data_IF_721905941477
#
_entry.id   IF_721905941477
#
_cell.length_a   1.000
_cell.length_b   1.000
_cell.length_c   1.000
_cell.angle_alpha   90.00
_cell.angle_beta   90.00
_cell.angle_gamma   90.00
#
_symmetry.space_group_name_H-M   'P 1'
#
loop_
_entity.id
_entity.type
_entity.pdbx_description
1 polymer ?
#
# COMPACT_ATOMS: atom_id res chain seq x y z
N UNK A 1 -17.71 -74.69 37.94
CA UNK A 1 -16.88 -74.35 39.76
C UNK A 1 -16.50 -73.53 40.20
N UNK A 2 -17.23 -72.67 40.65
CA UNK A 2 -17.58 -72.69 42.11
C UNK A 2 -16.44 -71.94 42.84
N UNK A 3 -16.51 -71.66 43.98
CA UNK A 3 -16.90 -70.55 45.16
C UNK A 3 -16.41 -69.14 45.09
N UNK A 4 -16.99 -68.35 45.46
CA UNK A 4 -17.41 -68.11 47.18
C UNK A 4 -17.05 -67.52 48.24
N UNK A 5 -16.35 -66.61 48.98
CA UNK A 5 -16.89 -66.04 50.01
C UNK A 5 -16.56 -64.80 51.37
N UNK A 6 -17.24 -64.42 51.19
CA UNK A 6 -17.39 -63.24 52.13
C UNK A 6 -16.81 -63.34 53.59
N UNK A 7 -16.78 -62.93 54.66
CA UNK A 7 -17.57 -61.73 55.53
C UNK A 7 -16.50 -60.55 56.05
N UNK A 8 -16.61 -59.71 56.80
CA UNK A 8 -17.81 -59.49 58.05
C UNK A 8 -17.60 -57.76 58.39
N UNK A 9 -18.84 -57.14 58.65
CA UNK A 9 -19.31 -55.93 59.01
C UNK A 9 -18.53 -55.65 60.58
N UNK A 10 -18.41 -54.37 61.08
CA UNK A 10 -18.60 -53.86 62.03
C UNK A 10 -19.37 -52.27 61.85
N UNK A 11 -20.09 -52.12 63.05
CA UNK A 11 -21.10 -50.90 63.16
C UNK A 11 -20.23 -49.80 63.51
N UNK A 12 -20.72 -48.66 63.41
CA UNK A 12 -20.30 -47.26 64.26
C UNK A 12 -22.09 -45.94 64.25
N UNK A 13 -22.32 -45.66 65.52
CA UNK A 13 -23.94 -45.04 65.54
C UNK A 13 -23.84 -43.62 65.05
N UNK A 14 -25.18 -43.53 64.30
CA UNK A 14 -25.14 -41.71 64.06
C UNK A 14 -25.81 -41.03 65.12
N UNK A 15 -24.51 -39.97 65.65
CA UNK A 15 -25.09 -39.08 66.93
C UNK A 15 -26.23 -37.61 66.07
N UNK A 16 -27.23 -37.39 66.92
CA UNK A 16 -28.42 -36.40 66.50
C UNK A 16 -27.83 -35.58 66.81
N UNK A 17 -27.42 -34.26 66.51
CA UNK A 17 -27.49 -33.25 66.05
C UNK A 17 -29.24 -32.58 65.58
N UNK A 18 -29.75 -32.14 66.61
CA UNK A 18 -31.00 -31.65 67.14
C UNK A 18 -30.26 -29.92 66.29
N UNK A 19 -30.76 -29.63 64.83
CA UNK A 19 -30.68 -28.04 64.47
C UNK A 19 -32.39 -28.11 64.42
N UNK A 20 -33.01 -27.18 65.37
CA UNK A 20 -33.97 -26.27 65.30
C UNK A 20 -34.13 -25.79 63.99
N UNK A 21 -35.70 -25.62 63.37
CA UNK A 21 -35.95 -25.62 62.19
C UNK A 21 -37.40 -24.41 62.49
N UNK A 22 -36.66 -23.13 62.47
CA UNK A 22 -37.61 -22.06 62.91
C UNK A 22 -39.13 -22.30 61.66
N UNK A 23 -39.85 -22.23 62.98
CA UNK A 23 -41.32 -22.36 61.68
C UNK A 23 -41.43 -20.87 61.08
N UNK A 24 -41.72 -21.35 59.45
CA UNK A 24 -42.31 -20.03 58.67
C UNK A 24 -43.23 -19.43 58.85
N UNK A 25 -42.97 -18.28 59.16
CA UNK A 25 -44.64 -16.87 58.94
C UNK A 25 -45.29 -16.94 57.53
N UNK A 26 -46.64 -17.32 57.49
CA UNK A 26 -47.01 -16.99 56.51
C UNK A 26 -47.25 -15.24 55.96
N UNK A 27 -46.10 -14.70 55.10
CA UNK A 27 -46.55 -13.26 54.77
C UNK A 27 -45.24 -13.00 53.82
N UNK A 28 -45.06 -13.49 52.62
CA UNK A 28 -45.10 -12.27 51.65
C UNK A 28 -44.73 -13.15 49.94
N UNK A 29 -45.87 -12.86 49.86
CA UNK A 29 -45.97 -13.07 48.19
C UNK A 29 -44.82 -11.84 47.71
N UNK A 30 -43.62 -12.11 47.81
CA UNK A 30 -42.69 -11.04 46.96
C UNK A 30 -43.24 -11.16 45.59
N UNK A 31 -44.03 -10.15 45.06
CA UNK A 31 -43.92 -9.76 43.90
C UNK A 31 -42.70 -9.90 42.84
N UNK A 32 -42.08 -10.98 42.02
CA UNK A 32 -41.59 -10.86 40.79
C UNK A 32 -42.66 -10.40 39.66
N UNK A 33 -42.61 -9.23 40.04
CA UNK A 33 -43.72 -8.17 38.85
C UNK A 33 -43.28 -6.84 38.31
N UNK A 34 -41.85 -6.28 39.30
CA UNK A 34 -41.89 -4.97 38.90
C UNK A 34 -40.67 -4.58 37.52
N UNK A 35 -40.08 -5.33 37.52
CA UNK A 35 -39.28 -4.93 36.08
C UNK A 35 -39.33 -5.19 34.30
N UNK A 36 -41.05 -5.78 34.12
CA UNK A 36 -41.77 -5.66 33.17
C UNK A 36 -42.59 -4.34 33.12
N UNK A 37 -43.41 -4.73 34.66
CA UNK A 37 -43.98 -3.32 34.54
C UNK A 37 -43.49 -2.14 34.37
N UNK A 38 -42.16 -1.82 34.36
CA UNK A 38 -41.93 -0.73 34.37
C UNK A 38 -41.73 -0.32 32.82
N UNK A 39 -41.27 -1.69 31.70
CA UNK A 39 -41.06 -0.61 30.91
C UNK A 39 -42.34 -0.83 29.80
N UNK A 40 -43.43 -0.92 30.43
CA UNK A 40 -44.60 -0.69 29.80
C UNK A 40 -45.14 1.12 29.30
N UNK A 41 -44.91 1.75 30.99
CA UNK A 41 -45.13 3.02 31.17
C UNK A 41 -45.14 3.93 29.61
N UNK A 42 -46.03 4.70 28.95
CA UNK A 42 -45.91 5.11 27.55
C UNK A 42 -44.42 6.32 27.53
N UNK A 43 -44.29 6.89 28.69
CA UNK A 43 -42.75 7.78 28.83
C UNK A 43 -41.47 6.99 28.92
N UNK A 44 -41.62 6.00 29.35
CA UNK A 44 -40.99 4.86 29.01
C UNK A 44 -40.11 4.32 27.56
N UNK A 45 -41.38 4.25 27.11
CA UNK A 45 -41.33 3.46 25.23
C UNK A 45 -40.55 4.50 25.05
N UNK A 46 -41.30 5.70 24.91
CA UNK A 46 -41.08 6.80 23.86
C UNK A 46 -39.56 7.57 24.44
N UNK A 47 -39.09 7.43 25.73
CA UNK A 47 -37.33 7.34 25.82
C UNK A 47 -36.86 6.34 25.17
N UNK A 48 -37.07 5.38 25.71
CA UNK A 48 -36.34 4.05 25.36
C UNK A 48 -36.11 3.92 23.68
N UNK A 49 -37.20 4.21 22.92
CA UNK A 49 -37.55 4.46 21.70
C UNK A 49 -36.30 5.66 21.24
N UNK A 50 -36.40 6.52 21.95
CA UNK A 50 -35.42 8.40 21.54
C UNK A 50 -34.35 7.14 22.01
N UNK A 51 -33.58 7.30 22.93
CA UNK A 51 -32.31 6.88 23.10
C UNK A 51 -31.70 5.52 22.62
N UNK A 52 -32.76 4.42 21.89
CA UNK A 52 -32.12 3.45 21.42
C UNK A 52 -31.93 4.05 19.81
N UNK A 53 -33.07 4.75 19.29
CA UNK A 53 -32.68 5.33 17.84
C UNK A 53 -31.54 6.07 17.55
N UNK A 54 -31.42 6.93 18.73
CA UNK A 54 -30.45 7.77 19.03
C UNK A 54 -28.89 7.22 18.74
N UNK A 55 -28.84 5.91 19.63
CA UNK A 55 -27.80 5.36 19.29
C UNK A 55 -27.87 4.47 18.30
N UNK A 56 -28.37 3.77 17.60
CA UNK A 56 -28.40 3.25 16.41
C UNK A 56 -27.97 4.37 15.19
N UNK A 57 -28.50 5.74 15.59
CA UNK A 57 -28.50 6.39 14.76
C UNK A 57 -26.53 7.23 14.91
N UNK A 58 -26.28 6.74 16.26
CA UNK A 58 -24.47 7.17 16.22
C UNK A 58 -24.09 6.28 15.86
N UNK A 59 -23.74 4.74 16.32
CA UNK A 59 -23.68 3.78 15.60
C UNK A 59 -23.52 3.72 13.89
N UNK A 60 -24.52 4.03 13.32
CA UNK A 60 -24.39 4.13 12.17
C UNK A 60 -23.84 5.49 11.38
N UNK A 61 -23.85 6.29 11.91
CA UNK A 61 -23.25 7.60 11.79
C UNK A 61 -21.56 7.34 11.43
N UNK A 62 -21.46 7.05 12.99
CA UNK A 62 -19.86 6.44 12.89
C UNK A 62 -19.41 5.76 12.24
N UNK A 63 -19.89 4.62 11.82
CA UNK A 63 -19.37 3.76 11.16
C UNK A 63 -19.01 3.92 9.41
N UNK A 64 -20.23 4.87 8.84
CA UNK A 64 -20.51 5.43 8.04
C UNK A 64 -19.57 6.49 7.66
N UNK A 65 -18.93 7.51 8.84
CA UNK A 65 -17.67 8.53 8.56
C UNK A 65 -16.44 8.13 8.85
N UNK A 66 -16.79 7.05 10.20
CA UNK A 66 -14.85 6.20 9.99
C UNK A 66 -14.24 5.71 9.04
N UNK A 67 -15.47 4.94 8.01
CA UNK A 67 -14.99 3.97 7.15
C UNK A 67 -14.88 4.53 6.30
N UNK A 68 -15.72 5.51 5.72
CA UNK A 68 -15.60 6.34 4.66
C UNK A 68 -14.52 7.57 4.09
N UNK A 69 -13.42 6.76 3.08
CA UNK A 69 -11.59 7.37 3.20
C UNK A 69 -11.99 8.77 2.76
N UNK A 70 -13.41 9.48 2.36
CA UNK A 70 -13.35 10.63 1.85
C UNK A 70 -13.86 11.50 3.19
N UNK A 71 -13.83 11.12 4.39
CA UNK A 71 -14.27 11.97 5.60
C UNK A 71 -12.90 12.55 6.46
N UNK A 72 -12.90 13.90 6.23
CA UNK A 72 -12.23 15.26 6.84
C UNK A 72 -10.80 14.26 7.97
N UNK A 73 -11.83 13.35 9.34
CA UNK A 73 -11.26 12.98 10.21
C UNK A 73 -9.56 12.17 9.33
N UNK A 74 -9.71 11.41 7.95
CA UNK A 74 -8.73 10.47 7.81
C UNK A 74 -7.63 11.59 7.41
N UNK A 75 -7.60 12.73 7.35
CA UNK A 75 -6.67 13.41 6.52
C UNK A 75 -6.19 14.35 7.67
N UNK A 76 -6.96 15.11 8.55
CA UNK A 76 -6.67 16.59 9.31
C UNK A 76 -6.74 16.01 11.21
N UNK A 77 -7.27 15.42 11.92
CA UNK A 77 -7.04 14.33 12.74
C UNK A 77 -6.43 12.70 12.71
N UNK A 78 -6.42 12.06 11.76
CA UNK A 78 -5.53 10.69 11.97
C UNK A 78 -4.15 11.11 11.30
N UNK A 79 -4.05 12.05 10.58
CA UNK A 79 -2.65 11.66 10.12
C UNK A 79 -1.52 12.66 10.72
N UNK A 80 -2.03 13.92 11.19
CA UNK A 80 -1.01 14.70 12.12
C UNK A 80 -0.89 14.09 13.74
N UNK A 81 -1.67 13.43 14.17
CA UNK A 81 -2.38 12.82 15.38
C UNK A 81 -1.15 11.24 15.08
N UNK A 82 -1.12 10.43 13.90
CA UNK A 82 -0.16 9.65 14.04
C UNK A 82 1.23 10.16 13.73
N UNK A 83 1.48 11.79 13.20
CA UNK A 83 2.64 12.55 13.38
C UNK A 83 3.32 12.77 14.33
N UNK A 84 2.27 12.69 15.17
CA UNK A 84 2.83 13.43 16.37
C UNK A 84 2.70 12.48 17.33
N UNK A 85 2.16 11.39 17.58
CA UNK A 85 2.64 10.64 18.11
C UNK A 85 3.39 9.69 18.02
N UNK A 86 3.62 9.51 16.87
CA UNK A 86 5.41 8.81 16.61
C UNK A 86 6.52 9.81 16.25
N UNK A 87 6.50 11.25 16.70
CA UNK A 87 7.15 12.15 16.66
C UNK A 87 8.50 12.20 18.02
N UNK A 88 9.84 12.78 16.99
CA UNK A 88 10.90 12.98 17.67
C UNK A 88 11.55 11.60 17.66
N UNK A 89 10.81 10.25 17.01
CA UNK A 89 11.33 9.32 16.30
C UNK A 89 11.93 9.02 15.13
N UNK A 90 12.51 10.35 14.28
CA UNK A 90 12.91 10.32 13.48
C UNK A 90 14.31 10.96 13.55
N UNK A 91 14.62 10.63 14.94
CA UNK A 91 16.13 11.33 15.25
C UNK A 91 16.67 9.43 15.37
N UNK A 92 18.10 9.69 14.69
CA UNK A 92 19.21 8.58 15.43
C UNK A 92 18.82 9.06 17.13
N UNK A 93 19.16 7.81 17.43
CA UNK A 93 19.14 7.86 19.44
C UNK A 93 20.70 8.54 19.79
N UNK A 94 21.68 8.28 18.79
CA UNK A 94 23.13 9.07 19.03
C UNK A 94 22.82 10.53 18.88
N UNK A 95 21.98 10.96 18.29
CA UNK A 95 21.38 12.53 17.80
C UNK A 95 20.54 13.10 18.96
N UNK A 96 20.05 11.98 19.88
CA UNK A 96 19.42 12.29 20.89
C UNK A 96 17.71 12.41 20.22
N UNK A 97 17.71 11.39 19.57
CA UNK A 97 16.40 10.46 19.45
C UNK A 97 15.85 9.48 19.45
N UNK A 98 14.72 9.26 19.00
CA UNK A 98 14.07 8.13 19.92
C UNK A 98 13.78 7.03 19.07
N UNK A 99 14.05 7.38 17.51
CA UNK A 99 14.26 5.30 17.12
C UNK A 99 13.74 5.80 15.74
N UNK A 100 12.63 4.79 15.48
CA UNK A 100 12.28 4.64 14.08
C UNK A 100 10.91 5.12 13.78
N UNK A 101 10.50 6.69 13.96
CA UNK A 101 9.24 6.92 14.09
C UNK A 101 8.36 6.47 12.85
N UNK A 102 8.86 7.40 12.16
CA UNK A 102 8.32 7.47 10.56
C UNK A 102 7.92 6.18 9.97
N UNK A 103 8.74 4.90 10.17
CA UNK A 103 9.15 3.79 9.67
C UNK A 103 7.84 3.00 10.33
N UNK A 104 7.50 2.94 11.71
CA UNK A 104 6.67 2.32 12.48
C UNK A 104 5.44 3.10 12.38
N UNK A 105 5.10 4.72 12.23
CA UNK A 105 4.00 5.07 11.79
C UNK A 105 3.20 3.99 10.36
N UNK A 106 4.22 3.97 9.34
CA UNK A 106 3.73 3.30 8.18
C UNK A 106 3.18 2.00 8.46
N UNK A 107 4.44 1.04 9.65
CA UNK A 107 4.17 0.00 9.44
C UNK A 107 2.51 0.08 10.33
N UNK A 108 2.42 0.80 11.25
CA UNK A 108 0.85 0.75 12.31
C UNK A 108 -0.02 1.25 10.83
N UNK A 109 0.42 2.02 10.10
CA UNK A 109 -0.86 2.42 9.20
C UNK A 109 -0.89 0.95 8.57
N UNK A 110 -0.14 0.27 7.82
CA UNK A 110 -0.50 -0.72 6.97
C UNK A 110 -1.05 -1.64 7.41
N UNK A 111 -0.63 -1.78 8.92
CA UNK A 111 -1.13 -3.22 9.87
C UNK A 111 -2.43 -2.86 10.22
N UNK A 112 -2.87 -1.38 10.53
CA UNK A 112 -4.49 -0.88 10.90
C UNK A 112 -5.64 -1.10 9.32
N UNK A 113 -4.93 -0.68 8.49
CA UNK A 113 -5.50 -0.94 6.99
C UNK A 113 -5.74 -2.74 6.98
N UNK A 114 -5.03 -3.41 7.11
CA UNK A 114 -5.14 -4.76 6.73
C UNK A 114 -6.26 -5.84 7.92
N UNK A 115 -5.84 -4.83 9.04
CA UNK A 115 -6.57 -5.67 10.77
C UNK A 115 -8.39 -5.31 10.06
N UNK A 116 -8.38 -4.12 10.15
CA UNK A 116 -10.08 -3.78 9.36
C UNK A 116 -10.24 -4.52 8.40
N UNK A 117 -9.85 -4.39 6.99
CA UNK A 117 -9.75 -5.20 6.32
C UNK A 117 -10.59 -6.72 6.41
N UNK A 118 -9.67 -7.52 7.26
CA UNK A 118 -9.93 -8.67 7.68
C UNK A 118 -10.94 -8.77 8.94
N UNK A 119 -11.66 -7.78 9.53
CA UNK A 119 -12.60 -8.28 10.33
C UNK A 119 -13.79 -7.27 9.83
N UNK A 120 -13.85 -7.21 8.14
CA UNK A 120 -15.28 -6.59 7.63
C UNK A 120 -15.20 -5.11 7.73
N UNK A 121 -14.62 -4.25 8.31
CA UNK A 121 -14.50 -2.77 8.50
C UNK A 121 -13.26 -2.11 7.39
N UNK A 122 -13.61 -2.79 6.24
CA UNK A 122 -12.55 -1.94 5.02
C UNK A 122 -12.64 -0.37 5.14
N UNK A 123 -12.10 0.42 5.49
CA UNK A 123 -12.00 1.39 5.07
C UNK A 123 -11.81 1.39 2.93
N UNK A 124 -13.30 2.63 2.87
CA UNK A 124 -13.44 2.45 1.31
C UNK A 124 -14.19 3.94 1.13
N UNK A 125 -13.93 4.89 -0.34
CA UNK A 125 -14.51 5.37 -0.43
C UNK A 125 -16.36 5.14 -1.11
N UNK A 126 -17.08 6.11 -0.52
CA UNK A 126 -18.55 5.87 -0.41
C UNK A 126 -19.17 6.89 -1.44
N UNK A 127 -20.50 6.89 -1.87
CA UNK A 127 -21.16 7.13 -3.25
C UNK A 127 -20.47 6.49 -4.35
N UNK A 128 -21.32 7.54 -5.21
CA UNK A 128 -21.73 6.82 -7.03
C UNK A 128 -20.23 7.03 -7.60
N UNK A 129 -19.44 7.33 -7.23
CA UNK A 129 -18.22 7.96 -8.36
C UNK A 129 -18.31 8.85 -9.31
N UNK A 130 -18.76 9.44 -9.44
CA UNK A 130 -19.26 9.80 -11.30
C UNK A 130 -18.11 10.78 -11.88
N UNK A 131 -17.15 10.79 -10.82
CA UNK A 131 -15.86 11.06 -11.83
C UNK A 131 -15.22 10.13 -12.61
N UNK A 132 -15.41 8.95 -12.19
CA UNK A 132 -14.87 7.96 -13.63
C UNK A 132 -15.90 7.71 -14.38
N UNK A 133 -16.36 8.47 -14.76
CA UNK A 133 -17.41 8.47 -15.64
C UNK A 133 -17.47 9.61 -17.12
N UNK A 134 -16.26 10.34 -16.26
CA UNK A 134 -15.94 11.60 -16.77
C UNK A 134 -15.18 11.47 -18.25
N UNK A 135 -15.09 12.17 -19.77
CA UNK A 135 -14.44 12.02 -20.86
C UNK A 135 -13.05 12.40 -20.98
N UNK A 136 -12.30 11.38 -20.85
CA UNK A 136 -10.66 11.46 -20.77
C UNK A 136 -9.91 10.59 -18.93
N UNK A 137 -10.70 10.81 -18.41
CA UNK A 137 -10.29 9.91 -17.13
C UNK A 137 -9.79 8.61 -17.40
N UNK A 138 -10.41 7.64 -18.28
CA UNK A 138 -9.65 6.31 -18.72
C UNK A 138 -8.46 6.37 -19.46
N UNK A 139 -8.51 5.36 -18.90
CA UNK A 139 -6.85 5.02 -20.10
C UNK A 139 -6.53 3.74 -20.93
N UNK A 140 -5.95 3.38 -21.92
CA UNK A 140 -5.66 1.88 -21.71
C UNK A 140 -4.27 1.33 -21.90
N UNK A 141 -4.48 0.79 -21.19
CA UNK A 141 -2.99 0.13 -21.31
C UNK A 141 -2.73 -1.26 -20.71
N UNK A 142 -2.00 -2.01 -22.42
CA UNK A 142 -1.62 -2.74 -22.15
C UNK A 142 -2.54 -4.03 -22.68
N UNK A 143 -3.81 -3.61 -23.03
CA UNK A 143 -4.71 -3.91 -23.76
C UNK A 143 -5.89 -4.39 -22.57
N UNK A 144 -5.82 -3.44 -21.42
CA UNK A 144 -7.07 -3.08 -20.09
C UNK A 144 -7.62 -1.70 -20.22
N UNK A 145 -8.68 -1.46 -20.37
CA UNK A 145 -9.18 -0.47 -19.97
C UNK A 145 -9.08 -0.47 -18.43
N UNK A 146 -8.60 1.01 -18.04
CA UNK A 146 -8.30 1.69 -16.92
C UNK A 146 -9.52 2.54 -16.28
N UNK A 147 -10.00 2.61 -15.35
CA UNK A 147 -10.82 3.67 -15.28
C UNK A 147 -10.48 5.34 -14.93
N UNK A 148 -9.27 5.04 -14.14
CA UNK A 148 -8.08 6.54 -14.03
C UNK A 148 -6.78 6.14 -14.37
N UNK A 149 -6.07 6.75 -14.96
CA UNK A 149 -4.58 6.99 -14.96
C UNK A 149 -3.92 6.94 -13.66
N UNK A 150 -4.53 6.96 -12.19
CA UNK A 150 -3.91 6.78 -11.09
C UNK A 150 -3.54 5.46 -10.38
N UNK A 151 -2.36 5.78 -9.84
CA UNK A 151 -1.42 4.58 -9.22
C UNK A 151 -0.79 4.75 -8.06
N UNK A 152 -1.02 4.01 -6.98
CA UNK A 152 0.39 3.69 -6.19
C UNK A 152 1.41 3.09 -6.45
N UNK A 153 2.44 4.14 -6.24
CA UNK A 153 3.95 3.74 -6.07
C UNK A 153 4.39 2.17 -5.23
N UNK A 154 5.50 2.06 -5.91
CA UNK A 154 6.29 1.01 -5.04
C UNK A 154 6.80 1.35 -3.69
N UNK A 155 7.11 0.80 -2.39
CA UNK A 155 7.86 1.13 -1.27
C UNK A 155 6.60 1.33 -0.30
N UNK A 156 5.11 1.43 -0.51
CA UNK A 156 4.36 1.60 0.39
C UNK A 156 3.77 -0.03 0.94
N UNK A 157 3.20 -0.97 0.39
CA UNK A 157 3.17 -2.37 0.49
C UNK A 157 4.46 -2.96 -0.12
N UNK A 158 5.48 -3.45 0.58
CA UNK A 158 6.79 -3.72 0.02
C UNK A 158 6.73 -5.23 -0.05
N UNK A 159 5.89 -6.15 0.94
CA UNK A 159 6.18 -7.26 1.16
C UNK A 159 4.26 -7.78 1.01
N UNK A 160 3.62 -7.48 -0.09
CA UNK A 160 2.50 -8.34 -0.97
C UNK A 160 1.50 -8.51 0.81
N UNK A 161 1.32 -7.73 1.76
CA UNK A 161 0.71 -7.63 2.38
C UNK A 161 -0.87 -6.84 2.76
N UNK A 162 -0.96 -5.91 1.69
CA UNK A 162 -1.61 -4.58 2.23
C UNK A 162 -2.42 -4.90 0.77
N UNK A 163 -2.63 -5.78 -0.60
CA UNK A 163 -2.65 -5.52 -1.67
C UNK A 163 -4.94 -5.08 -1.71
N UNK A 164 -5.36 -5.76 -0.88
CA UNK A 164 -6.89 -5.96 -1.05
C UNK A 164 -7.57 -4.79 -0.22
N UNK A 165 -6.86 -4.29 1.13
CA UNK A 165 -7.09 -3.27 1.65
C UNK A 165 -6.66 -1.70 0.69
N UNK A 166 -5.36 -1.80 0.11
CA UNK A 166 -5.31 -0.39 -0.44
C UNK A 166 -6.14 -0.66 -1.87
N UNK A 167 -6.48 -1.62 -2.56
CA UNK A 167 -7.39 -1.39 -3.64
C UNK A 167 -8.92 -0.32 -3.23
N UNK A 168 -9.33 -1.38 -1.89
CA UNK A 168 -10.26 -0.94 -1.30
C UNK A 168 -10.71 0.28 -1.32
N UNK A 169 -9.43 1.44 -1.04
CA UNK A 169 -9.69 2.75 -0.59
C UNK A 169 -9.98 3.63 -0.96
N UNK A 170 -10.07 3.32 -2.77
CA UNK A 170 -10.60 4.12 -3.54
C UNK A 170 -10.78 3.34 -5.12
N UNK A 171 -12.22 3.35 -5.54
CA UNK A 171 -12.41 3.14 -7.06
C UNK A 171 -11.09 3.62 -7.97
N UNK A 172 -10.83 4.89 -7.51
CA UNK A 172 -9.85 5.55 -8.70
C UNK A 172 -8.47 4.92 -8.45
N UNK A 173 -8.10 4.04 -7.72
CA UNK A 173 -6.93 3.93 -7.64
C UNK A 173 -7.09 2.39 -8.87
N UNK A 174 -6.20 2.61 -9.50
CA UNK A 174 -6.27 1.90 -11.11
C UNK A 174 -5.06 1.04 -11.05
N UNK A 175 -4.09 1.24 -10.57
CA UNK A 175 -2.52 0.75 -10.38
C UNK A 175 -2.09 0.58 -8.99
N UNK A 176 -1.64 -0.86 -8.99
CA UNK A 176 -0.63 -0.96 -7.16
C UNK A 176 0.32 -1.59 -7.57
N UNK A 177 1.18 -0.79 -7.56
CA UNK A 177 2.92 -1.48 -7.35
C UNK A 177 3.42 -1.91 -6.15
N UNK A 178 3.80 -3.52 -5.81
CA UNK A 178 4.15 -3.75 -4.18
C UNK A 178 5.73 -3.87 -4.71
N UNK A 179 6.26 -3.64 -3.58
CA UNK A 179 7.57 -4.52 -3.34
C UNK A 179 8.67 -2.85 -2.95
N UNK A 180 10.04 -2.74 -3.53
CA UNK A 180 10.88 -3.98 -3.95
C UNK A 180 10.60 -4.90 -3.36
N UNK A 181 11.07 -5.99 -4.00
CA UNK A 181 11.46 -7.54 -3.48
C UNK A 181 12.50 -7.89 -4.42
N UNK A 182 13.37 -8.45 -3.55
CA UNK A 182 14.48 -9.23 -3.48
C UNK A 182 14.53 -10.93 -3.90
N UNK A 183 15.23 -11.74 -4.86
CA UNK A 183 15.48 -13.15 -4.85
C UNK A 183 15.16 -13.66 -2.74
N UNK A 184 16.48 -12.93 -2.28
CA UNK A 184 16.27 -13.64 -0.77
C UNK A 184 16.14 -12.55 -0.12
N UNK A 185 15.15 -12.62 1.29
CA UNK A 185 14.93 -12.16 2.23
C UNK A 185 16.56 -11.26 2.84
N UNK A 186 16.33 -9.81 3.28
CA UNK A 186 17.22 -9.08 3.43
C UNK A 186 16.90 -7.86 4.30
N UNK A 187 17.01 -8.01 5.55
CA UNK A 187 16.42 -6.53 6.47
C UNK A 187 16.38 -5.24 6.26
N UNK A 188 17.57 -4.36 4.81
CA UNK A 188 17.87 -3.10 4.45
C UNK A 188 19.03 -2.74 5.33
N UNK A 189 19.03 -1.39 5.10
CA UNK A 189 19.92 -0.40 5.70
C UNK A 189 19.54 -0.21 7.29
N UNK A 190 20.45 -0.29 7.98
CA UNK A 190 20.08 0.19 9.75
C UNK A 190 19.36 1.44 9.49
N UNK A 191 18.52 0.78 11.22
CA UNK A 191 17.31 2.73 11.29
C UNK A 191 17.91 3.29 12.09
N UNK A 192 17.27 4.57 12.11
CA UNK A 192 16.53 5.21 11.44
C UNK A 192 16.91 4.98 9.78
N UNK A 193 15.84 5.25 9.05
CA UNK A 193 16.20 4.67 7.53
C UNK A 193 15.05 5.58 7.25
N UNK A 194 14.28 6.40 7.52
CA UNK A 194 13.17 6.94 6.89
C UNK A 194 12.68 8.53 7.87
N UNK A 195 12.57 9.59 7.26
CA UNK A 195 13.02 10.54 7.55
C UNK A 195 11.49 11.35 7.11
N UNK A 196 10.54 12.16 7.67
CA UNK A 196 9.41 13.12 7.29
C UNK A 196 10.11 14.69 7.18
N UNK A 197 9.70 15.62 7.03
CA UNK A 197 10.18 17.04 6.86
C UNK A 197 8.97 17.71 6.49
N UNK A 198 7.80 17.40 7.20
CA UNK A 198 6.62 17.82 7.86
C UNK A 198 6.05 19.00 6.96
N UNK A 199 7.19 20.55 7.09
CA UNK A 199 6.94 21.20 6.50
C UNK A 199 6.98 21.88 5.11
N UNK A 200 7.24 20.91 4.14
CA UNK A 200 7.77 20.82 2.60
C UNK A 200 7.06 19.29 2.50
N UNK A 201 5.96 18.73 3.38
CA UNK A 201 5.35 17.79 2.92
C UNK A 201 6.30 16.68 2.25
N UNK A 202 7.56 16.48 2.65
CA UNK A 202 8.74 15.75 1.91
C UNK A 202 9.26 14.49 2.67
N UNK A 203 10.06 13.41 2.04
CA UNK A 203 10.32 12.62 2.90
C UNK A 203 11.84 12.23 2.49
N UNK A 204 12.80 11.45 3.37
CA UNK A 204 13.79 11.08 2.49
C UNK A 204 14.05 9.88 3.35
N UNK A 205 14.18 9.28 2.38
CA UNK A 205 14.37 7.57 3.02
C UNK A 205 15.84 7.26 2.41
N UNK A 206 16.41 5.78 3.13
CA UNK A 206 17.44 5.00 2.84
C UNK A 206 17.37 3.43 3.08
N UNK A 207 16.04 3.33 3.07
CA UNK A 207 15.39 1.41 3.14
C UNK A 207 16.65 0.50 2.60
N UNK A 208 16.90 0.39 2.02
CA UNK A 208 18.05 -0.34 0.79
C UNK A 208 17.23 -1.88 0.86
N UNK A 209 16.21 -1.30 0.40
CA UNK A 209 15.40 -2.81 -0.24
C UNK A 209 15.37 -3.66 0.73
N UNK A 210 14.75 -3.14 2.37
CA UNK A 210 13.71 -4.37 3.63
C UNK A 210 12.93 -5.02 2.29
N UNK A 211 13.17 -6.54 2.07
CA UNK A 211 12.35 -7.11 1.54
C UNK A 211 12.37 -8.52 2.26
N UNK A 212 10.76 -9.28 2.32
CA UNK A 212 11.13 -10.63 2.68
C UNK A 212 11.27 -11.46 1.65
N UNK A 213 11.97 -11.38 0.87
CA UNK A 213 11.90 -12.84 -0.35
C UNK A 213 10.93 -13.08 -1.17
N UNK A 214 11.70 -13.58 -2.25
CA UNK A 214 10.84 -13.54 -3.00
C UNK A 214 9.82 -15.09 -3.02
N UNK A 215 9.78 -15.85 -2.14
CA UNK A 215 9.65 -17.08 -1.71
C UNK A 215 8.36 -16.64 -1.25
N UNK A 216 8.55 -15.43 -0.09
CA UNK A 216 7.31 -15.15 0.48
C UNK A 216 6.36 -14.40 -0.01
N UNK A 217 6.59 -13.61 -0.60
CA UNK A 217 5.58 -12.87 -1.70
C UNK A 217 4.59 -13.54 -2.47
N UNK A 218 5.80 -14.48 -2.88
CA UNK A 218 4.97 -15.88 -3.83
C UNK A 218 4.01 -16.30 -3.23
N UNK A 219 4.30 -16.83 -1.97
CA UNK A 219 3.32 -17.47 -0.84
C UNK A 219 1.84 -16.42 -0.70
N UNK A 220 2.37 -15.13 -0.42
CA UNK A 220 0.93 -14.03 -0.13
C UNK A 220 0.03 -14.26 -1.29
N UNK A 221 0.58 -13.85 -2.62
CA UNK A 221 0.11 -13.61 -3.84
C UNK A 221 -0.51 -14.82 -4.31
N UNK A 222 0.07 -16.11 -3.62
CA UNK A 222 -0.54 -17.50 -4.03
C UNK A 222 -2.27 -17.68 -3.47
N UNK A 223 -2.27 -17.29 -1.96
CA UNK A 223 -3.06 -17.21 -1.14
C UNK A 223 -4.36 -16.33 -1.46
N UNK A 224 -3.53 -15.07 -1.91
CA UNK A 224 -4.81 -14.31 -2.42
C UNK A 224 -5.65 -15.29 -3.66
N UNK A 225 -5.01 -15.34 -4.43
CA UNK A 225 -5.39 -15.49 -5.77
C UNK A 225 -6.38 -17.69 -5.31
N UNK A 226 -5.78 -18.22 -4.69
CA UNK A 226 -6.33 -19.40 -4.08
C UNK A 226 -8.05 -19.03 -3.32
N UNK A 227 -7.74 -18.07 -2.30
CA UNK A 227 -8.83 -17.41 -1.59
C UNK A 227 -10.13 -16.70 -2.66
N UNK A 228 -9.68 -15.81 -3.87
CA UNK A 228 -10.25 -15.19 -4.85
C UNK A 228 -11.22 -16.92 -5.70
N UNK A 229 -10.11 -17.60 -5.89
CA UNK A 229 -10.76 -18.71 -6.68
C UNK A 229 -11.71 -19.72 -6.01
N UNK A 230 -11.63 -19.82 -4.34
CA UNK A 230 -12.34 -20.41 -3.61
C UNK A 230 -13.88 -19.51 -3.59
N UNK A 231 -13.68 -18.37 -3.46
CA UNK A 231 -14.47 -17.73 -3.36
C UNK A 231 -15.77 -17.79 -4.44
N UNK A 232 -15.28 -17.92 -5.76
CA UNK A 232 -15.38 -17.76 -7.11
C UNK A 232 -16.09 -18.98 -7.51
N UNK A 233 -16.12 -20.27 -6.79
CA UNK A 233 -15.94 -21.72 -7.16
C UNK A 233 -15.60 -21.73 -8.50
N UNK A 234 -14.25 -21.60 -9.12
CA UNK A 234 -13.22 -21.78 -9.77
C UNK A 234 -12.07 -22.45 -9.24
N UNK A 235 -11.08 -23.32 -10.07
CA UNK A 235 -9.47 -23.17 -10.05
C UNK A 235 -8.50 -22.27 -10.11
N UNK A 236 -7.86 -22.28 -8.71
CA UNK A 236 -6.56 -21.44 -9.40
C UNK A 236 -5.94 -21.54 -10.96
N UNK A 237 -6.14 -22.41 -11.80
CA UNK A 237 -5.50 -22.85 -12.96
C UNK A 237 -6.21 -21.68 -13.62
N UNK A 238 -7.51 -21.60 -13.71
CA UNK A 238 -8.53 -20.52 -14.14
C UNK A 238 -8.00 -18.96 -14.01
N UNK A 239 -7.95 -19.17 -12.75
CA UNK A 239 -7.39 -17.53 -12.59
C UNK A 239 -6.18 -17.48 -13.05
N UNK A 240 -5.27 -18.36 -13.23
CA UNK A 240 -3.82 -18.35 -13.91
C UNK A 240 -4.12 -17.77 -15.00
N UNK A 241 -5.27 -18.59 -16.16
CA UNK A 241 -5.17 -18.48 -17.50
C UNK A 241 -6.53 -17.95 -17.79
N UNK A 242 -7.08 -16.86 -17.55
CA UNK A 242 -7.94 -15.87 -17.81
C UNK A 242 -7.35 -15.08 -18.49
N UNK A 243 -7.99 -14.45 -19.82
CA UNK A 243 -8.05 -13.44 -20.55
C UNK A 243 -8.51 -11.77 -20.13
N UNK A 244 -9.33 -12.11 -19.05
CA UNK A 244 -10.06 -10.95 -18.83
C UNK A 244 -9.96 -10.89 -17.30
N UNK A 245 -9.74 -11.73 -16.55
CA UNK A 245 -9.39 -11.04 -14.89
C UNK A 245 -7.83 -11.02 -14.85
N UNK A 246 -7.59 -9.72 -14.66
CA UNK A 246 -5.95 -9.39 -14.05
C UNK A 246 -5.79 -9.64 -13.14
N UNK A 247 -4.42 -9.69 -13.06
CA UNK A 247 -3.35 -10.32 -11.37
C UNK A 247 -4.05 -9.62 -10.13
N UNK A 248 -4.44 -8.32 -10.29
CA UNK A 248 -4.82 -8.17 -9.35
C UNK A 248 -6.34 -8.29 -8.65
N UNK A 249 -6.85 -9.25 -9.78
CA UNK A 249 -8.19 -9.79 -9.33
C UNK A 249 -9.56 -8.62 -9.36
N UNK A 250 -9.29 -7.69 -9.69
CA UNK A 250 -9.99 -6.63 -9.79
C UNK A 250 -10.09 -6.32 -11.07
N UNK A 251 -11.75 -5.93 -11.65
CA UNK A 251 -12.07 -5.34 -13.08
C UNK A 251 -11.18 -3.90 -13.15
N UNK A 252 -10.53 -4.03 -14.18
CA UNK A 252 -10.23 -2.75 -14.95
C UNK A 252 -8.93 -1.93 -13.60
N UNK A 253 -8.45 -3.36 -13.17
CA UNK A 253 -7.37 -2.57 -12.20
C UNK A 253 -6.33 -3.55 -12.23
N UNK A 254 -5.03 -3.60 -12.28
CA UNK A 254 -3.44 -4.04 -12.56
C UNK A 254 -2.85 -4.18 -11.31
N UNK A 255 -2.34 -5.18 -11.06
CA UNK A 255 -1.05 -5.27 -9.86
C UNK A 255 0.31 -5.53 -10.98
N UNK A 256 0.44 -4.60 -9.88
CA UNK A 256 2.70 -4.29 -10.20
C UNK A 256 3.32 -4.81 -9.33
N UNK A 257 4.02 -5.74 -9.97
CA UNK A 257 5.23 -5.86 -9.18
C UNK A 257 7.06 -5.44 -9.07
N UNK A 258 7.33 -4.54 -8.30
CA UNK A 258 8.60 -4.63 -8.41
C UNK A 258 9.44 -5.10 -7.78
N UNK A 259 10.25 -5.51 -8.58
CA UNK A 259 11.60 -6.42 -8.45
C UNK A 259 13.24 -5.90 -8.29
N UNK A 260 14.20 -6.31 -7.71
CA UNK A 260 15.67 -5.77 -7.54
C UNK A 260 16.86 -6.61 -7.10
N UNK A 261 17.42 -6.53 -6.85
CA UNK A 261 18.62 -7.35 -6.51
C UNK A 261 19.03 -6.87 -5.23
N UNK A 262 19.84 -8.59 -5.02
CA UNK A 262 19.93 -8.28 -3.32
C UNK A 262 21.13 -7.52 -3.22
N UNK A 263 21.15 -6.84 -1.88
CA UNK A 263 22.58 -6.14 -1.55
C UNK A 263 23.82 -6.57 -1.56
N UNK A 264 23.87 -8.23 -1.53
CA UNK A 264 24.89 -8.96 -1.42
C UNK A 264 25.47 -8.85 -2.87
N UNK A 265 25.19 -9.12 -3.59
CA UNK A 265 25.08 -9.20 -4.80
C UNK A 265 25.96 -8.08 -5.79
N UNK A 266 27.38 -8.38 -6.03
CA UNK A 266 27.98 -7.12 -5.92
C UNK A 266 27.75 -6.86 -7.82
N UNK A 267 27.63 -5.42 -7.90
CA UNK A 267 27.46 -4.74 -8.96
C UNK A 267 28.19 -5.20 -9.98
N UNK A 268 29.68 -5.56 -9.98
CA UNK A 268 30.24 -5.79 -10.78
C UNK A 268 30.52 -7.48 -11.34
N UNK A 269 29.22 -8.24 -10.84
CA UNK A 269 28.94 -9.24 -11.67
C UNK A 269 27.97 -9.75 -12.29
N UNK A 270 27.44 -8.84 -13.19
CA UNK A 270 26.36 -8.43 -14.28
C UNK A 270 25.58 -9.81 -14.22
N UNK A 271 26.16 -10.81 -14.17
CA UNK A 271 25.61 -12.54 -14.54
C UNK A 271 24.29 -12.54 -13.16
N UNK A 272 25.41 -12.28 -11.83
CA UNK A 272 24.77 -12.39 -11.06
C UNK A 272 23.54 -11.25 -10.69
N UNK A 273 23.63 -10.26 -10.80
CA UNK A 273 22.84 -8.96 -11.24
C UNK A 273 21.33 -9.47 -12.10
N UNK A 274 21.67 -9.99 -12.98
CA UNK A 274 20.89 -10.90 -13.84
C UNK A 274 19.97 -11.82 -13.25
N UNK A 275 20.64 -13.02 -12.16
CA UNK A 275 20.07 -14.29 -12.02
C UNK A 275 18.82 -13.55 -10.87
N UNK A 276 19.53 -12.64 -10.07
CA UNK A 276 18.86 -11.90 -8.81
C UNK A 276 16.91 -11.67 -9.83
N UNK A 277 17.56 -10.47 -10.42
CA UNK A 277 16.29 -10.32 -11.46
C UNK A 277 15.08 -10.95 -11.88
N UNK A 278 15.82 -12.19 -12.70
CA UNK A 278 14.96 -13.47 -13.29
C UNK A 278 14.94 -14.34 -12.27
N UNK A 279 15.34 -14.65 -10.91
CA UNK A 279 14.92 -15.39 -10.04
C UNK A 279 13.51 -14.67 -9.47
N UNK A 280 13.32 -13.55 -9.31
CA UNK A 280 12.09 -12.59 -8.75
C UNK A 280 11.06 -13.14 -9.71
N UNK A 281 11.49 -12.77 -10.97
CA UNK A 281 10.03 -13.30 -12.24
C UNK A 281 10.09 -14.53 -12.07
N UNK A 282 10.77 -15.61 -11.92
CA UNK A 282 10.39 -17.07 -12.00
C UNK A 282 9.40 -17.01 -10.93
N UNK A 283 9.34 -16.64 -9.62
CA UNK A 283 8.88 -16.61 -8.78
C UNK A 283 7.52 -15.73 -8.67
N UNK A 284 7.78 -14.44 -9.32
CA UNK A 284 6.70 -13.58 -8.89
C UNK A 284 5.65 -13.48 -10.38
N UNK A 285 6.32 -13.58 -11.40
CA UNK A 285 5.55 -12.76 -12.89
C UNK A 285 4.29 -14.16 -13.29
N UNK A 286 3.96 -15.14 -12.33
CA UNK A 286 2.77 -15.62 -12.26
C UNK A 286 1.34 -14.59 -11.91
N UNK A 287 1.77 -13.72 -11.04
CA UNK A 287 1.20 -13.02 -9.85
C UNK A 287 1.13 -11.33 -10.36
N UNK A 288 1.52 -10.71 -11.29
CA UNK A 288 1.23 -9.90 -11.81
C UNK A 288 1.18 -9.49 -13.32
N UNK A 289 0.38 -8.37 -13.20
CA UNK A 289 0.17 -7.57 -14.75
C UNK A 289 1.29 -7.16 -15.70
N UNK A 290 1.52 -6.11 -14.38
CA UNK A 290 3.28 -5.51 -14.54
C UNK A 290 4.31 -6.11 -13.87
N UNK A 291 5.52 -6.18 -14.60
CA UNK A 291 6.94 -6.44 -13.67
C UNK A 291 7.96 -5.81 -13.46
N UNK A 292 7.93 -4.72 -12.66
CA UNK A 292 8.68 -3.22 -12.49
C UNK A 292 10.49 -3.68 -12.58
N UNK A 293 11.23 -3.55 -12.98
CA UNK A 293 12.21 -3.53 -12.68
C UNK A 293 13.08 -2.80 -12.65
N UNK A 294 13.71 -2.21 -11.16
CA UNK A 294 14.07 -1.49 -10.32
C UNK A 294 15.36 -0.98 -10.63
N UNK A 295 15.81 -0.37 -11.49
CA UNK A 295 17.17 0.08 -11.51
C UNK A 295 17.91 1.59 -11.19
N UNK A 296 17.37 1.97 -10.04
CA UNK A 296 17.08 3.29 -9.32
C UNK A 296 17.61 3.49 -8.45
N UNK A 297 17.25 2.84 -7.48
CA UNK A 297 17.07 3.11 -6.11
C UNK A 297 18.72 3.64 -5.27
N UNK A 298 18.82 5.16 -4.71
CA UNK A 298 19.81 5.82 -4.52
C UNK A 298 20.35 4.85 -3.24
N UNK A 299 19.66 3.97 -2.28
CA UNK A 299 19.99 3.73 -1.32
C UNK A 299 20.30 1.75 -1.46
N UNK A 300 21.00 1.40 -2.45
CA UNK A 300 21.47 0.22 -2.84
C UNK A 300 22.69 0.49 -3.49
N UNK A 301 23.88 0.49 -3.26
CA UNK A 301 25.23 0.67 -3.45
C UNK A 301 25.66 0.07 -5.04
N UNK A 302 26.15 0.67 -6.57
CA UNK A 302 26.19 0.89 -7.84
C UNK A 302 25.10 0.56 -8.25
N UNK A 303 23.48 0.54 -7.91
CA UNK A 303 22.64 0.03 -8.49
C UNK A 303 22.34 1.09 -9.82
N UNK A 304 22.57 2.14 -9.52
CA UNK A 304 22.37 3.42 -10.58
C UNK A 304 23.44 3.24 -11.89
N UNK A 305 24.21 2.97 -11.66
CA UNK A 305 25.41 2.73 -12.75
C UNK A 305 24.82 1.16 -13.73
N UNK A 306 24.08 0.64 -13.42
CA UNK A 306 23.05 0.12 -14.12
C UNK A 306 22.12 0.69 -15.36
N UNK A 307 22.11 1.79 -15.12
CA UNK A 307 21.36 2.19 -15.89
C UNK A 307 22.23 3.12 -17.40
N UNK A 308 23.56 2.58 -17.46
CA UNK A 308 24.15 2.54 -18.82
C UNK A 308 23.72 1.61 -19.54
N UNK A 309 23.52 2.34 -21.45
CA UNK A 309 22.70 1.70 -22.30
C UNK A 309 23.20 0.34 -21.92
N UNK A 310 24.41 -0.11 -22.55
CA UNK A 310 24.65 -1.75 -22.60
C UNK A 310 23.97 -2.56 -21.72
N UNK A 311 24.33 -2.63 -20.17
CA UNK A 311 24.16 -2.70 -18.95
C UNK A 311 22.98 -3.15 -19.12
N UNK A 312 22.22 -2.34 -18.94
CA UNK A 312 20.65 -2.04 -18.59
C UNK A 312 19.89 -2.28 -19.95
N UNK A 313 20.27 -2.45 -21.25
CA UNK A 313 19.81 -3.21 -22.14
C UNK A 313 19.70 -5.10 -22.01
N UNK A 314 21.27 -5.38 -21.91
CA UNK A 314 21.18 -7.37 -21.27
C UNK A 314 20.26 -7.06 -20.33
N UNK A 315 20.25 -6.51 -19.09
CA UNK A 315 19.85 -6.70 -17.88
C UNK A 315 18.19 -6.98 -18.53
N UNK A 316 17.41 -6.09 -19.21
CA UNK A 316 15.84 -5.88 -19.44
C UNK A 316 15.54 -6.92 -20.44
N UNK A 317 16.61 -7.59 -21.44
CA UNK A 317 16.37 -8.48 -22.02
C UNK A 317 16.63 -9.76 -21.92
N UNK A 318 17.10 -10.04 -20.66
CA UNK A 318 16.90 -11.52 -19.61
C UNK A 318 15.39 -11.53 -18.87
N UNK A 319 15.07 -10.25 -18.36
CA UNK A 319 14.11 -9.90 -17.45
C UNK A 319 12.74 -10.37 -18.59
N UNK A 320 12.73 -9.15 -19.81
CA UNK A 320 11.63 -9.80 -20.91
C UNK A 320 11.78 -11.18 -21.40
N UNK A 321 12.55 -11.73 -21.65
CA UNK A 321 12.56 -13.21 -22.39
C UNK A 321 12.00 -14.16 -21.03
N UNK A 322 12.81 -14.11 -19.64
CA UNK A 322 11.92 -14.97 -18.64
C UNK A 322 10.62 -14.36 -18.20
N UNK A 323 10.17 -13.34 -18.40
CA UNK A 323 8.76 -12.72 -18.14
C UNK A 323 7.69 -13.61 -19.18
N UNK A 324 8.13 -13.34 -20.39
CA UNK A 324 7.53 -14.35 -21.65
C UNK A 324 7.25 -15.78 -21.11
N UNK A 325 8.44 -16.48 -20.38
CA UNK A 325 7.87 -17.34 -20.13
C UNK A 325 6.83 -17.99 -19.27
N UNK A 326 6.62 -17.08 -18.30
CA UNK A 326 6.13 -17.03 -17.20
C UNK A 326 4.99 -17.92 -16.84
N UNK A 327 4.41 -19.12 -16.47
CA UNK A 327 3.08 -19.83 -16.51
C UNK A 327 1.79 -19.36 -16.09
N UNK A 328 1.30 -18.50 -16.91
CA UNK A 328 0.08 -18.06 -16.86
C UNK A 328 -0.58 -17.49 -18.91
N UNK A 329 -1.63 -17.43 -18.91
CA UNK A 329 -2.14 -17.06 -20.32
C UNK A 329 -1.44 -15.55 -20.54
N UNK A 330 -1.87 -14.50 -20.07
CA UNK A 330 -1.66 -13.10 -19.99
C UNK A 330 -0.66 -13.27 -19.45
N UNK A 331 0.72 -12.36 -20.65
CA UNK A 331 2.00 -12.30 -19.98
C UNK A 331 1.92 -11.23 -19.25
N UNK A 332 2.84 -10.81 -18.23
CA UNK A 332 3.06 -9.24 -17.70
C UNK A 332 3.82 -8.38 -18.52
N UNK A 333 3.66 -7.61 -18.72
CA UNK A 333 3.93 -6.34 -19.20
C UNK A 333 5.23 -6.23 -18.70
N UNK A 334 6.69 -5.76 -18.90
CA UNK A 334 7.94 -5.20 -18.33
C UNK A 334 8.07 -3.82 -18.22
N UNK A 335 8.40 -3.38 -17.17
CA UNK A 335 8.60 -1.86 -16.90
C UNK A 335 9.80 -1.34 -16.71
N UNK A 336 10.77 -0.10 -16.86
CA UNK A 336 11.89 -0.11 -15.68
C UNK A 336 11.60 1.57 -15.12
N UNK A 337 11.74 0.83 -13.64
CA UNK A 337 12.03 2.47 -13.17
C UNK A 337 13.13 3.05 -12.86
N UNK A 338 13.39 4.52 -13.10
CA UNK A 338 14.42 5.42 -13.38
C UNK A 338 15.28 6.34 -12.54
N UNK A 339 15.90 7.03 -12.67
CA UNK A 339 16.43 7.79 -11.33
C UNK A 339 16.36 8.98 -12.19
N UNK A 340 15.77 9.66 -11.05
CA UNK A 340 15.64 11.20 -11.93
C UNK A 340 16.75 12.56 -11.83
N UNK A 341 17.85 11.38 -11.17
CA UNK A 341 18.95 12.15 -11.34
C UNK A 341 20.22 11.42 -12.60
N UNK A 342 19.54 11.02 -13.28
CA UNK A 342 20.08 10.67 -14.54
C UNK A 342 19.33 11.25 -15.63
N UNK A 343 19.81 12.24 -15.70
CA UNK A 343 18.60 13.39 -16.37
C UNK A 343 19.37 14.36 -17.83
N UNK A 344 20.50 13.94 -17.77
CA UNK A 344 21.36 14.55 -19.40
C UNK A 344 20.51 13.94 -20.15
N UNK A 345 20.81 15.26 -21.26
CA UNK A 345 19.35 14.32 -22.79
C UNK A 345 20.23 13.31 -23.48
N UNK A 346 21.73 12.68 -22.92
CA UNK A 346 22.27 11.55 -23.34
C UNK A 346 22.37 10.32 -22.32
N UNK A 347 21.78 10.67 -21.65
CA UNK A 347 21.20 9.17 -20.44
C UNK A 347 19.72 9.53 -20.80
N UNK A 348 19.25 10.16 -21.06
CA UNK A 348 17.27 10.00 -21.51
C UNK A 348 17.24 9.10 -22.79
N UNK A 349 18.53 9.41 -24.14
CA UNK A 349 18.17 9.10 -25.40
C UNK A 349 19.10 7.50 -24.75
N UNK A 350 20.38 7.42 -24.10
CA UNK A 350 20.15 5.85 -23.75
C UNK A 350 19.70 4.92 -23.26
N UNK A 351 19.11 5.08 -21.93
CA UNK A 351 17.71 4.85 -21.52
C UNK A 351 16.91 3.85 -22.78
N UNK A 352 16.41 4.94 -23.40
CA UNK A 352 15.70 5.20 -23.90
C UNK A 352 15.62 4.21 -25.07
N UNK A 353 16.69 3.71 -25.75
CA UNK A 353 17.32 3.15 -26.59
C UNK A 353 17.69 1.50 -26.18
N UNK A 354 18.21 1.55 -24.73
CA UNK A 354 18.09 0.31 -24.13
C UNK A 354 16.42 -0.27 -24.19
N UNK A 355 15.25 0.63 -23.48
CA UNK A 355 14.01 0.17 -23.30
C UNK A 355 13.84 -0.40 -25.01
N UNK A 356 13.67 0.27 -26.35
CA UNK A 356 13.48 -0.11 -27.29
C UNK A 356 13.90 -1.67 -27.62
N UNK A 357 15.24 -1.20 -27.28
CA UNK A 357 16.11 -2.63 -27.76
C UNK A 357 15.67 -4.18 -26.97
N UNK A 358 15.47 -3.69 -25.76
CA UNK A 358 14.98 -4.82 -25.03
C UNK A 358 14.00 -5.49 -24.67
N UNK A 359 12.47 -4.68 -25.31
CA UNK A 359 11.29 -5.38 -25.59
C UNK A 359 10.36 -4.66 -24.83
N UNK A 360 10.90 -3.69 -23.64
CA UNK A 360 10.45 -3.34 -22.45
C UNK A 360 9.48 -2.07 -22.53
N UNK A 361 7.76 -2.81 -22.03
CA UNK A 361 6.77 -1.78 -22.60
C UNK A 361 6.84 -0.63 -22.26
N UNK A 362 7.26 0.17 -21.42
CA UNK A 362 7.33 1.07 -20.51
C UNK A 362 8.37 1.86 -19.32
N UNK A 363 8.64 2.94 -18.84
CA UNK A 363 9.86 3.60 -17.89
C UNK A 363 8.09 4.25 -16.74
N UNK A 364 8.95 4.05 -15.90
CA UNK A 364 8.43 4.83 -14.64
C UNK A 364 9.76 5.99 -14.59
N UNK A 365 8.94 7.45 -14.47
CA UNK A 365 9.56 8.37 -14.30
C UNK A 365 8.81 9.42 -13.37
N UNK A 366 9.84 9.31 -11.87
CA UNK A 366 10.83 9.01 -11.78
C UNK A 366 11.14 7.97 -10.16
N UNK A 367 11.92 8.06 -9.76
CA UNK A 367 12.53 7.21 -8.13
C UNK A 367 12.56 8.67 -7.84
N UNK A 368 13.14 8.28 -6.49
CA UNK A 368 13.77 9.48 -5.72
C UNK A 368 14.90 9.99 -5.68
N UNK A 369 15.01 11.77 -5.86
CA UNK A 369 16.09 12.48 -5.73
C UNK A 369 17.43 12.47 -4.42
N UNK A 370 19.02 12.22 -4.97
CA UNK A 370 19.56 12.24 -3.94
C UNK A 370 19.72 14.07 -3.86
N UNK A 371 19.50 14.89 -4.73
CA UNK A 371 19.80 16.10 -4.53
C UNK A 371 18.88 16.90 -3.28
N UNK A 372 18.81 18.14 -2.71
CA UNK A 372 18.08 18.51 -1.86
C UNK A 372 17.72 20.18 -2.32
N UNK A 373 16.79 20.61 -2.95
CA UNK A 373 16.40 21.71 -3.64
C UNK A 373 15.99 22.55 -2.15
N UNK A 374 16.58 23.57 -2.73
CA UNK A 374 16.36 24.71 -1.44
C UNK A 374 14.66 24.95 -1.14
N UNK A 375 14.13 24.81 -1.67
CA UNK A 375 12.64 25.14 -1.59
C UNK A 375 12.08 24.32 -0.53
N UNK A 376 13.09 22.51 -0.08
CA UNK A 376 12.41 22.22 0.82
C UNK A 376 12.27 22.67 2.53
N UNK A 377 13.09 23.82 2.27
CA UNK A 377 13.67 24.19 3.17
C UNK A 377 13.23 25.86 3.20
N UNK A 378 12.93 26.25 2.44
CA UNK A 378 11.79 27.76 2.09
C UNK A 378 11.25 28.80 3.42
N UNK A 379 10.03 27.29 3.50
CA UNK A 379 9.11 27.74 4.68
C UNK A 379 10.11 28.25 5.85
N UNK A 380 9.80 29.67 6.73
CA UNK A 380 9.78 30.17 8.10
C UNK A 380 9.34 28.95 9.18
N UNK A 381 8.58 28.72 8.90
CA UNK A 381 8.27 27.52 9.60
C UNK A 381 9.03 26.25 9.71
N UNK A 382 10.03 25.87 8.99
CA UNK A 382 10.56 24.87 8.35
C UNK A 382 11.73 24.73 10.05
N UNK A 383 11.52 23.98 10.44
CA UNK A 383 12.37 23.24 12.07
C UNK A 383 13.35 23.39 11.89
N UNK A 384 14.37 23.52 12.74
CA UNK A 384 16.19 23.37 13.25
C UNK A 384 16.63 21.68 12.64
N UNK A 385 15.35 20.86 13.48
CA UNK A 385 15.76 19.19 12.89
C UNK A 385 15.44 19.35 11.67
N UNK A 386 14.26 19.55 10.89
CA UNK A 386 14.15 19.76 9.32
C UNK A 386 15.07 19.99 8.74
N UNK A 387 15.88 21.56 8.74
CA UNK A 387 16.75 21.79 8.21
C UNK A 387 18.65 20.32 8.67
N UNK A 388 18.70 20.53 9.94
CA UNK A 388 19.37 19.20 10.34
C UNK A 388 19.28 17.88 9.40
N UNK A 389 18.47 17.27 9.19
CA UNK A 389 17.48 16.11 8.32
C UNK A 389 18.20 16.38 7.10
N UNK A 390 17.75 17.29 6.56
CA UNK A 390 17.57 17.89 4.80
C UNK A 390 18.98 17.57 4.58
N UNK A 391 20.53 17.85 5.88
CA UNK A 391 21.77 18.74 5.55
C UNK A 391 22.61 17.09 5.82
N UNK A 392 21.99 16.34 6.55
CA UNK A 392 22.72 15.33 7.49
C UNK A 392 22.39 13.93 7.08
N UNK A 393 21.22 13.58 6.66
CA UNK A 393 20.32 12.38 6.20
C UNK A 393 20.92 12.12 4.63
N UNK A 394 21.39 11.04 4.58
CA UNK A 394 21.82 10.54 3.23
C UNK A 394 20.09 9.78 2.60
N UNK A 395 19.95 9.43 1.62
CA UNK A 395 18.86 8.48 1.13
C UNK A 395 18.99 9.92 0.03
N UNK A 396 17.54 8.91 -0.63
CA UNK A 396 16.41 9.71 -1.77
C UNK A 396 15.05 10.52 -0.65
N UNK A 397 15.11 11.62 -1.51
CA UNK A 397 13.92 12.84 -1.23
C UNK A 397 12.74 12.40 -2.54
N UNK A 398 11.86 12.41 -1.47
CA UNK A 398 10.31 12.32 -2.21
C UNK A 398 9.45 13.56 -1.45
N UNK A 399 9.18 13.93 -2.51
CA UNK A 399 7.66 14.96 -2.08
C UNK A 399 7.31 16.12 -3.28
N UNK A 400 6.61 16.98 -2.98
CA UNK A 400 6.11 18.04 -4.30
C UNK A 400 7.03 18.57 -5.14
N UNK A 401 8.37 18.69 -4.15
CA UNK A 401 9.62 19.30 -4.75
C UNK A 401 9.99 18.69 -5.72
N UNK A 402 10.32 17.07 -6.05
CA UNK A 402 10.24 16.45 -7.23
C UNK A 402 9.44 16.66 -8.05
N UNK A 403 8.09 17.36 -8.21
CA UNK A 403 7.02 17.42 -9.52
C UNK A 403 8.04 18.28 -10.72
N UNK A 404 8.34 19.32 -10.63
CA UNK A 404 9.11 20.26 -12.29
C UNK A 404 9.92 19.09 -12.75
N UNK A 405 10.88 18.50 -12.21
CA UNK A 405 11.62 17.81 -12.46
C UNK A 405 11.15 16.61 -12.89
N UNK A 406 10.05 15.84 -12.65
CA UNK A 406 9.11 14.84 -12.76
C UNK A 406 8.64 15.03 -14.30
N UNK A 407 7.98 16.52 -14.15
CA UNK A 407 7.49 16.58 -15.47
C UNK A 407 8.23 16.95 -16.79
N UNK A 408 9.62 17.55 -16.40
CA UNK A 408 10.49 18.29 -17.60
C UNK A 408 11.05 16.48 -18.30
N UNK A 409 11.19 15.42 -16.81
CA UNK A 409 11.56 14.29 -17.76
C UNK A 409 10.45 13.26 -18.54
N UNK A 410 9.28 13.74 -17.88
CA UNK A 410 8.34 12.87 -18.41
C UNK A 410 8.11 13.06 -19.95
N UNK A 411 7.93 14.60 -20.17
CA UNK A 411 8.51 14.95 -21.17
C UNK A 411 9.24 14.93 -22.47
N UNK A 412 10.25 14.50 -21.95
CA UNK A 412 12.34 14.08 -22.45
C UNK A 412 11.59 12.56 -22.99
N UNK A 413 10.95 11.84 -21.89
CA UNK A 413 11.09 10.28 -22.32
C UNK A 413 9.98 10.06 -23.34
N UNK A 414 9.17 11.17 -22.90
CA UNK A 414 7.74 10.85 -23.55
C UNK A 414 8.30 11.51 -25.72
N UNK A 415 8.91 12.17 -25.49
CA UNK A 415 9.80 12.54 -27.30
C UNK A 415 10.89 11.76 -27.63
N UNK A 416 11.27 10.59 -26.62
CA UNK A 416 12.70 9.67 -27.42
C UNK A 416 11.72 8.39 -27.60
N UNK A 417 10.78 8.28 -26.79
CA UNK A 417 10.10 6.58 -26.82
C UNK A 417 8.70 6.78 -27.83
N UNK A 418 8.30 7.92 -28.37
CA UNK A 418 6.99 7.77 -29.01
C UNK A 418 5.60 6.82 -27.67
N UNK A 419 5.31 6.51 -29.15
CA UNK A 419 4.26 5.64 -28.65
C UNK A 419 4.37 3.76 -28.62
N UNK A 420 6.14 3.61 -28.93
CA UNK A 420 6.34 2.44 -28.92
C UNK A 420 6.95 1.51 -27.66
N UNK A 421 6.48 2.66 -26.51
CA UNK A 421 7.03 2.85 -24.74
C UNK A 421 5.51 3.56 -24.18
N UNK A 422 5.73 2.97 -23.06
CA UNK A 422 4.51 3.57 -22.30
C UNK A 422 5.44 4.48 -21.05
N UNK A 423 4.94 5.59 -20.86
CA UNK A 423 5.76 6.56 -19.99
C UNK A 423 4.94 6.92 -18.47
N UNK A 424 5.12 6.78 -17.26
CA UNK A 424 4.11 6.61 -16.15
C UNK A 424 4.77 7.77 -15.39
N UNK A 425 4.01 8.83 -14.79
CA UNK A 425 5.09 9.63 -14.01
C UNK A 425 4.58 9.52 -12.79
N UNK A 426 5.93 9.63 -11.51
CA UNK A 426 6.28 9.21 -9.98
C UNK A 426 6.88 9.84 -9.49
N UNK A 427 6.46 10.83 -9.00
CA UNK A 427 7.39 12.36 -8.17
C UNK A 427 6.67 13.21 -8.02
N UNK A 428 6.26 13.69 -6.56
CA UNK A 428 5.76 15.20 -6.22
C UNK A 428 4.36 15.61 -6.66
N UNK A 429 3.63 14.76 -6.94
CA UNK A 429 2.14 14.48 -7.39
C UNK A 429 1.22 14.38 -5.86
N UNK A 430 0.50 15.68 -5.78
CA UNK A 430 -0.14 15.75 -4.88
C UNK A 430 -1.77 16.33 -5.23
N UNK A 431 -1.87 16.62 -6.19
CA UNK A 431 -3.21 17.09 -6.51
C UNK A 431 -3.83 16.48 -7.92
N UNK A 432 -4.70 16.19 -8.23
CA UNK A 432 -5.23 16.25 -9.25
C UNK A 432 -5.02 17.05 -10.70
N UNK A 433 -4.95 18.78 -10.42
CA UNK A 433 -3.79 19.43 -11.26
C UNK A 433 -2.78 18.60 -11.44
N UNK A 434 -1.48 18.42 -10.86
CA UNK A 434 -0.37 17.67 -11.02
C UNK A 434 -0.33 16.66 -11.77
N UNK A 435 -1.75 15.76 -11.61
CA UNK A 435 -2.16 14.38 -12.42
C UNK A 435 -2.21 15.10 -13.75
N UNK A 436 -2.83 15.82 -14.15
CA UNK A 436 -3.40 16.47 -15.44
C UNK A 436 -2.07 17.33 -15.68
N UNK A 437 -1.79 17.38 -15.50
CA UNK A 437 -0.29 18.46 -16.13
C UNK A 437 0.81 17.10 -16.60
N UNK A 438 1.11 16.11 -15.50
CA UNK A 438 1.51 14.89 -16.15
C UNK A 438 1.54 13.99 -16.88
N UNK A 439 -0.23 13.86 -17.34
CA UNK A 439 -0.66 13.70 -18.75
C UNK A 439 -0.58 14.73 -19.71
N UNK A 440 -0.65 15.71 -19.46
CA UNK A 440 -0.24 16.59 -20.80
C UNK A 440 1.10 16.60 -21.00
N UNK A 441 2.05 16.23 -20.43
CA UNK A 441 3.52 15.75 -20.81
C UNK A 441 3.88 14.78 -21.46
N UNK A 442 2.47 13.62 -21.03
CA UNK A 442 2.51 12.35 -21.90
C UNK A 442 2.77 11.20 -21.14
N UNK A 443 2.80 11.29 -20.05
CA UNK A 443 2.65 10.24 -19.29
C UNK A 443 0.92 9.61 -19.34
N UNK A 444 1.20 8.17 -19.63
CA UNK A 444 -0.34 7.41 -19.59
C UNK A 444 -1.18 7.33 -18.40
N UNK A 445 0.44 7.02 -16.94
CA UNK A 445 -0.01 6.84 -15.79
C UNK A 445 0.38 7.73 -14.42
N UNK A 446 0.01 7.76 -13.82
CA UNK A 446 -0.01 8.72 -12.65
C UNK A 446 0.62 8.30 -11.01
N UNK A 447 1.46 8.61 -10.29
CA UNK A 447 1.64 7.66 -9.52
C UNK A 447 2.51 8.11 -8.12
N UNK A 448 1.68 7.87 -6.89
CA UNK A 448 2.14 8.48 -5.77
C UNK A 448 2.30 7.60 -4.29
N UNK A 449 2.79 8.12 -3.68
CA UNK A 449 3.18 7.94 -2.04
C UNK A 449 3.35 9.27 -1.55
N UNK A 450 4.31 10.12 -1.61
CA UNK A 450 3.92 11.22 -0.45
C UNK A 450 2.94 11.76 -0.43
N UNK A 451 2.31 12.10 -1.46
CA UNK A 451 0.77 12.41 -1.08
C UNK A 451 0.09 11.74 -0.60
N UNK A 452 0.13 10.66 -0.65
CA UNK A 452 -0.99 10.10 -0.14
C UNK A 452 -0.66 9.91 1.90
N UNK A 453 0.94 9.73 2.11
CA UNK A 453 1.29 9.45 3.47
C UNK A 453 0.76 10.74 4.13
N UNK A 454 0.94 12.26 3.50
CA UNK A 454 0.37 13.20 4.22
C UNK A 454 -1.31 13.72 3.90
N UNK A 455 -1.68 13.27 2.71
CA UNK A 455 -3.21 13.30 2.79
C UNK A 455 -4.16 12.64 3.12
N UNK A 456 -3.14 11.14 3.82
CA UNK A 456 -4.34 10.30 4.46
C UNK A 456 -4.92 9.50 3.30
N UNK A 457 -5.76 8.58 3.41
CA UNK A 457 -6.72 7.36 3.08
C UNK A 457 -7.45 8.14 1.43
N UNK A 458 -7.94 8.71 1.66
CA UNK A 458 -8.60 9.34 0.94
C UNK A 458 -8.37 10.19 -0.17
N UNK A 459 -6.97 10.15 -0.29
CA UNK A 459 -6.00 10.97 -0.98
C UNK A 459 -6.31 10.65 -2.87
N UNK A 460 -6.59 9.53 -3.07
CA UNK A 460 -6.64 9.12 -4.28
C UNK A 460 -8.66 9.82 -5.10
N UNK A 461 -8.96 9.71 -3.91
CA UNK A 461 -10.81 9.99 -4.24
C UNK A 461 -10.47 11.22 -4.66
N UNK A 462 -9.87 12.59 -3.76
CA UNK A 462 -9.87 13.34 -3.79
C UNK A 462 -8.87 14.19 -5.17
N UNK A 463 -7.65 12.97 -5.59
CA UNK A 463 -6.98 13.92 -7.05
C UNK A 463 -8.07 13.35 -8.09
N UNK A 464 -8.58 12.13 -8.15
CA UNK A 464 -9.47 11.71 -9.27
C UNK A 464 -10.52 12.62 -9.45
N UNK A 465 -11.31 13.35 -8.33
CA UNK A 465 -12.45 14.62 -8.19
C UNK A 465 -11.72 15.69 -8.81
N UNK A 466 -10.33 16.05 -8.32
CA UNK A 466 -10.06 17.18 -9.04
C UNK A 466 -9.95 17.22 -10.54
N UNK A 467 -9.10 16.16 -11.01
CA UNK A 467 -8.85 15.34 -12.10
C UNK A 467 -10.35 15.82 -13.08
N UNK A 468 -11.30 15.19 -12.52
CA UNK A 468 -12.00 15.01 -13.42
C UNK A 468 -12.94 16.66 -13.62
N UNK A 469 -13.04 17.55 -12.03
CA UNK A 469 -13.52 19.07 -12.56
C UNK A 469 -12.65 19.48 -13.46
N UNK A 470 -11.25 19.50 -13.38
CA UNK A 470 -10.25 20.20 -14.70
C UNK A 470 -10.93 19.83 -16.27
N UNK A 471 -10.87 18.28 -16.16
CA UNK A 471 -11.36 18.01 -17.34
C UNK A 471 -12.57 18.57 -17.99
N UNK A 472 -13.63 18.51 -17.04
CA UNK A 472 -15.10 19.64 -17.62
C UNK A 472 -14.89 20.66 -17.57
N UNK A 473 -13.69 21.14 -17.96
CA UNK A 473 -13.29 23.07 -17.77
C UNK A 473 -13.74 23.31 -16.95
N UNK A 474 -13.40 23.14 -15.18
CA UNK A 474 -13.73 23.46 -13.88
C UNK A 474 -11.86 23.87 -14.21
N UNK A 475 -11.95 24.92 -12.93
CA UNK A 475 -10.39 25.80 -12.52
C UNK A 475 -10.33 24.57 -11.53
#
# INVERSE_FOLDING_TARGET
MSLLRQPSTLRLAPSKLLVQVPKLRPNQQQRLSSTAANLARPGNKIRNALIGTTLVGTVAFGYYYLTDTRSAIHQYPVVPFLRWFYSGDDIPKEAGGKGDGAEKAHEVGIKALKGLFDIGLPLRERGDHEYLDVEGMGVELFGHHLKTPLAISAGLDKHATCIDPLFALSPAISILEIGCITPQPQAGNPKPRMFRLPTSNSLINRYGFNSVGADVAAIRLRDRVRRYAQAHGISEDDVYNSTTLPASLYPNRLLAVQIGKNKTTPETDIEAVKRDYTECVGKLARYADIIVVNVSSPNTPGLRSLQKRELLQDLLSAVVKATNEAPRKVKPKVVVKVSPDSSSPSDIKDISSAILGSGVAGVIVANTTVSRPAEILASPQTTEEEKRIAAKEMGGLSGPALLPKTLELVESFKKELGDKAVVFASGGITSGRDAVEARKRGASVVMGYTGMVYGGVGFWGRVAEEMARILEGGK
#
